data_IF_424787692176
#
_entry.id   IF_424787692176
#
_cell.length_a   1.000
_cell.length_b   1.000
_cell.length_c   1.000
_cell.angle_alpha   90.00
_cell.angle_beta   90.00
_cell.angle_gamma   90.00
#
_symmetry.space_group_name_H-M   'P 1'
#
loop_
_entity.id
_entity.type
_entity.pdbx_description
1 polymer ?
#
# COMPACT_ATOMS: atom_id res chain seq x y z
N UNK A 1 17.12 5.31 11.52
CA UNK A 1 17.62 4.57 13.05
C UNK A 1 18.86 5.70 13.20
N UNK A 2 18.81 5.02 14.41
CA UNK A 2 20.11 5.64 15.62
C UNK A 2 21.39 4.45 15.53
N UNK A 3 22.22 4.92 14.68
CA UNK A 3 23.94 3.96 15.22
C UNK A 3 24.88 4.72 15.71
N UNK A 4 24.90 3.87 17.08
CA UNK A 4 26.67 4.54 17.01
C UNK A 4 27.75 3.68 16.73
N UNK A 5 28.67 4.21 15.92
CA UNK A 5 30.06 3.88 15.66
C UNK A 5 30.74 3.95 16.92
N UNK A 6 31.83 4.29 17.10
CA UNK A 6 33.12 4.58 18.19
C UNK A 6 32.71 5.60 18.99
N UNK A 7 31.48 6.04 19.78
CA UNK A 7 30.44 6.50 20.54
C UNK A 7 30.15 7.78 19.95
N UNK A 8 30.13 8.00 18.66
CA UNK A 8 29.46 8.83 17.63
C UNK A 8 27.98 7.84 17.37
N UNK A 9 27.07 9.09 17.86
CA UNK A 9 25.93 8.56 17.33
C UNK A 9 25.29 9.08 16.21
N UNK A 10 24.93 8.72 15.22
CA UNK A 10 24.35 9.11 13.93
C UNK A 10 22.88 8.43 14.11
N UNK A 11 22.16 9.55 13.31
CA UNK A 11 20.73 9.45 12.75
C UNK A 11 21.11 9.41 10.83
N UNK A 12 20.41 7.78 11.14
CA UNK A 12 20.51 7.24 9.16
C UNK A 12 19.03 7.37 8.86
N UNK A 13 18.63 8.17 7.56
CA UNK A 13 17.30 7.47 7.01
C UNK A 13 17.67 5.99 6.18
N UNK A 14 16.70 5.12 6.74
CA UNK A 14 16.31 4.24 6.05
C UNK A 14 14.98 4.00 5.23
N UNK A 15 14.70 3.97 4.39
CA UNK A 15 13.69 4.37 3.39
C UNK A 15 13.08 3.04 3.70
N UNK A 16 11.62 3.39 4.06
CA UNK A 16 10.58 2.72 4.11
C UNK A 16 9.87 2.11 3.06
N UNK A 17 8.69 1.20 2.83
CA UNK A 17 7.90 0.52 2.19
C UNK A 17 7.12 1.52 0.53
N UNK A 18 6.81 2.98 0.98
CA UNK A 18 6.84 3.57 0.09
C UNK A 18 8.48 3.58 -1.12
N UNK A 19 9.57 3.48 -0.85
CA UNK A 19 10.26 3.47 -1.53
C UNK A 19 10.27 2.31 -2.28
N UNK A 20 9.23 1.23 -2.34
CA UNK A 20 8.79 -0.10 -3.82
C UNK A 20 8.26 0.50 -4.56
N UNK A 21 8.91 -0.13 -5.92
CA UNK A 21 8.00 0.29 -7.31
C UNK A 21 6.66 -0.19 -6.94
N UNK A 22 6.28 -0.95 -6.40
CA UNK A 22 4.62 -1.49 -6.53
C UNK A 22 4.22 -1.27 -5.05
N UNK A 23 3.31 -0.48 -4.62
CA UNK A 23 2.96 -0.54 -3.33
C UNK A 23 1.76 -0.92 -3.14
N UNK A 24 1.26 -1.69 -2.24
CA UNK A 24 -0.48 -1.97 -2.35
C UNK A 24 -0.46 -1.21 -0.96
N UNK A 25 -1.54 -0.56 -0.75
CA UNK A 25 -2.00 0.29 0.41
C UNK A 25 -3.32 -0.29 1.05
N UNK A 26 -3.64 -1.45 1.72
CA UNK A 26 -4.89 -1.97 1.85
C UNK A 26 -5.55 -1.35 2.90
N UNK A 27 -6.77 -1.51 2.88
CA UNK A 27 -7.59 -0.40 3.61
C UNK A 27 -6.74 0.92 3.60
N UNK A 28 -6.86 1.64 2.65
CA UNK A 28 -6.72 2.86 2.70
C UNK A 28 -7.72 4.01 3.30
N UNK A 29 -8.63 3.80 3.65
CA UNK A 29 -9.73 4.05 4.63
C UNK A 29 -9.69 4.14 5.59
N UNK A 30 -8.95 3.01 6.43
CA UNK A 30 -8.36 2.66 7.82
C UNK A 30 -7.46 3.85 8.27
N UNK A 31 -6.61 4.17 7.61
CA UNK A 31 -5.32 4.95 8.13
C UNK A 31 -5.66 6.71 8.40
N UNK A 32 -5.73 6.98 9.18
CA UNK A 32 -5.55 8.27 9.49
C UNK A 32 -5.72 9.33 8.75
N UNK A 33 -6.08 10.71 8.41
CA UNK A 33 -6.07 11.09 7.27
C UNK A 33 -4.77 11.91 7.44
N UNK A 34 -3.89 12.30 8.01
CA UNK A 34 -2.34 12.68 7.82
C UNK A 34 -1.74 11.54 7.21
N UNK A 35 -1.90 10.17 7.65
CA UNK A 35 -1.27 8.90 6.58
C UNK A 35 -1.71 8.91 5.30
N UNK A 36 -2.82 9.05 4.72
CA UNK A 36 -3.46 9.38 3.73
C UNK A 36 -2.81 10.10 2.87
N UNK A 37 -3.07 11.76 3.22
CA UNK A 37 -2.21 13.06 2.72
C UNK A 37 -0.87 12.36 2.35
N UNK A 38 0.10 12.23 3.41
CA UNK A 38 1.38 11.78 3.36
C UNK A 38 1.99 10.85 1.78
N UNK A 39 0.66 9.71 1.77
CA UNK A 39 0.88 8.99 0.78
C UNK A 39 0.54 9.87 -0.52
N UNK A 40 -0.68 9.95 -0.95
CA UNK A 40 -0.94 10.96 -1.78
C UNK A 40 -0.20 12.23 -2.68
N UNK A 41 0.62 12.63 -1.32
CA UNK A 41 1.93 14.08 -1.38
C UNK A 41 3.29 12.78 -2.05
N UNK A 42 3.09 12.10 -1.63
CA UNK A 42 4.38 11.00 -2.42
C UNK A 42 3.93 10.60 -3.59
N UNK A 43 2.80 10.53 -4.09
CA UNK A 43 1.90 9.73 -5.41
C UNK A 43 2.34 11.01 -6.47
N UNK A 44 1.97 12.49 -5.82
CA UNK A 44 1.48 13.78 -7.01
C UNK A 44 3.26 14.16 -6.98
N UNK A 45 4.54 14.50 -5.80
CA UNK A 45 5.64 15.14 -5.91
C UNK A 45 6.71 14.15 -5.94
N UNK A 46 6.11 12.72 -6.45
CA UNK A 46 7.70 11.20 -6.51
C UNK A 46 8.82 11.49 -5.45
N UNK A 47 7.87 12.03 -4.48
CA UNK A 47 9.33 12.40 -3.51
C UNK A 47 9.24 11.89 -1.72
N UNK A 48 10.25 12.13 -1.02
CA UNK A 48 9.76 12.09 0.26
C UNK A 48 10.55 12.76 1.01
N UNK A 49 9.77 14.16 1.59
CA UNK A 49 10.83 15.07 2.69
C UNK A 49 10.62 14.36 4.01
N UNK A 50 11.87 13.90 4.52
CA UNK A 50 12.49 13.52 6.37
C UNK A 50 13.27 14.31 6.71
N UNK A 51 12.81 15.18 7.38
CA UNK A 51 13.87 15.92 8.19
C UNK A 51 14.15 17.54 7.04
N UNK A 52 15.59 17.74 6.36
CA UNK A 52 15.90 18.50 5.90
C UNK A 52 16.68 18.17 4.49
N UNK A 53 16.01 16.34 4.26
CA UNK A 53 16.56 15.62 3.14
C UNK A 53 15.35 14.84 2.02
N UNK A 54 15.25 15.57 1.10
CA UNK A 54 14.31 15.07 0.13
C UNK A 54 15.00 13.79 -0.64
N UNK A 55 14.07 12.89 -0.46
CA UNK A 55 14.50 11.66 -1.39
C UNK A 55 13.39 11.35 -2.47
N UNK A 56 13.67 11.09 -3.45
CA UNK A 56 12.96 11.02 -4.87
C UNK A 56 12.24 9.27 -4.44
N UNK A 57 11.12 8.97 -4.71
CA UNK A 57 10.67 7.36 -5.43
C UNK A 57 11.44 6.79 -6.95
N UNK A 58 11.52 6.08 -6.77
CA UNK A 58 11.87 5.09 -8.11
C UNK A 58 11.13 5.76 -9.36
N UNK A 59 11.67 5.65 -10.49
CA UNK A 59 10.85 5.99 -11.67
C UNK A 59 9.69 5.65 -12.04
N UNK A 60 9.99 3.69 -11.44
CA UNK A 60 8.59 2.96 -11.28
C UNK A 60 7.67 3.07 -10.34
N UNK A 61 6.72 3.84 -10.07
CA UNK A 61 5.89 4.22 -8.79
C UNK A 61 4.67 3.82 -9.08
N UNK A 62 4.17 2.39 -8.34
CA UNK A 62 2.57 2.17 -8.60
C UNK A 62 2.29 1.80 -6.94
N UNK A 63 1.29 3.07 -7.21
CA UNK A 63 0.10 3.04 -5.73
C UNK A 63 -1.12 1.80 -5.93
N UNK A 64 -1.54 0.84 -5.55
CA UNK A 64 -2.59 -0.04 -5.61
C UNK A 64 -3.50 0.18 -4.13
N UNK A 65 -4.29 1.00 -3.97
CA UNK A 65 -4.74 1.07 -2.62
C UNK A 65 -6.83 0.54 -2.84
N UNK A 66 -7.01 -0.52 -2.05
CA UNK A 66 -7.96 -0.61 -1.60
C UNK A 66 -9.14 -0.25 -0.57
N UNK A 67 -9.96 -0.19 -0.73
CA UNK A 67 -11.00 0.87 0.32
C UNK A 67 -11.97 -0.66 0.43
N UNK A 68 -12.59 -0.78 2.17
CA UNK A 68 -13.28 -1.28 2.47
C UNK A 68 -14.76 -0.88 2.96
N UNK A 69 -15.71 -0.71 1.90
CA UNK A 69 -16.63 0.15 2.06
C UNK A 69 -18.08 0.22 2.78
N UNK A 70 -17.67 -1.38 3.55
CA UNK A 70 -19.12 -1.67 4.32
C UNK A 70 -18.41 -1.31 6.22
N UNK A 71 -17.39 -1.09 6.35
CA UNK A 71 -16.74 -0.96 7.68
C UNK A 71 -16.80 1.01 7.72
N UNK A 72 -17.61 1.39 8.61
CA UNK A 72 -17.85 2.33 8.82
C UNK A 72 -17.35 3.33 10.40
N UNK A 73 -16.98 2.09 11.20
CA UNK A 73 -16.48 2.19 12.80
C UNK A 73 -14.54 2.48 12.14
N UNK A 74 -14.03 3.57 12.85
CA UNK A 74 -12.89 3.77 12.65
C UNK A 74 -12.50 3.75 11.47
N UNK A 75 -12.98 4.74 10.28
CA UNK A 75 -12.37 4.77 8.51
C UNK A 75 -13.02 6.44 8.84
N UNK A 76 -12.04 6.86 7.64
CA UNK A 76 -11.52 8.11 7.00
C UNK A 76 -11.87 8.17 5.62
N UNK A 77 -12.76 8.54 5.28
CA UNK A 77 -13.49 8.31 3.63
C UNK A 77 -12.33 8.94 2.86
N UNK A 78 -12.05 8.70 2.24
CA UNK A 78 -10.90 9.73 0.95
C UNK A 78 -12.29 10.37 0.42
N UNK A 79 -11.81 11.88 0.56
CA UNK A 79 -12.64 13.05 -0.35
C UNK A 79 -12.03 12.75 -1.94
N UNK A 80 -13.40 13.33 -2.51
CA UNK A 80 -13.08 12.90 -3.95
C UNK A 80 -12.22 13.50 -4.74
N UNK A 81 -11.58 14.64 -4.14
CA UNK A 81 -10.35 15.28 -4.42
C UNK A 81 -9.09 14.45 -4.20
N UNK A 82 -9.54 13.53 -3.57
CA UNK A 82 -8.51 12.50 -3.16
C UNK A 82 -8.22 11.56 -3.78
N UNK A 83 -9.43 10.97 -4.33
CA UNK A 83 -9.49 9.89 -5.31
C UNK A 83 -9.14 10.16 -6.73
N UNK A 84 -9.44 11.17 -7.63
CA UNK A 84 -9.17 11.80 -8.85
C UNK A 84 -7.34 11.71 -8.51
N UNK A 85 -6.77 11.83 -7.97
CA UNK A 85 -4.97 11.51 -8.19
C UNK A 85 -5.12 9.70 -8.39
N UNK A 86 -5.73 8.93 -8.18
CA UNK A 86 -5.45 7.34 -8.71
C UNK A 86 -6.15 7.66 -10.02
N UNK A 87 -5.03 7.06 -11.09
CA UNK A 87 -5.90 6.55 -12.26
C UNK A 87 -6.68 5.87 -12.63
N UNK A 88 -7.35 5.38 -12.11
CA UNK A 88 -8.24 4.27 -12.39
C UNK A 88 -8.98 3.90 -10.96
N UNK A 89 -10.36 3.91 -10.83
CA UNK A 89 -11.11 3.24 -9.50
C UNK A 89 -11.57 1.81 -10.25
N UNK A 90 -11.55 0.80 -9.71
CA UNK A 90 -11.92 -0.25 -9.86
C UNK A 90 -12.75 -1.02 -8.51
N UNK A 91 -13.98 -1.24 -8.64
CA UNK A 91 -14.82 -1.93 -8.14
C UNK A 91 -15.16 -3.10 -8.37
N UNK A 92 -14.52 -4.16 -7.30
CA UNK A 92 -14.89 -5.33 -6.85
C UNK A 92 -15.97 -6.13 -6.59
N UNK A 93 -16.60 -6.48 -6.67
CA UNK A 93 -17.76 -7.40 -6.45
C UNK A 93 -17.21 -9.15 -6.19
N UNK A 94 -18.01 -9.88 -5.22
CA UNK A 94 -17.95 -11.00 -5.16
C UNK A 94 -17.90 -11.74 -6.64
N UNK A 95 -17.65 -12.77 -6.95
CA UNK A 95 -17.20 -13.93 -8.26
C UNK A 95 -18.41 -14.67 -8.26
N UNK A 96 -18.76 -15.17 -9.16
CA UNK A 96 -19.73 -15.85 -9.76
C UNK A 96 -19.89 -17.07 -8.73
N UNK A 97 -20.47 -17.70 -8.52
CA UNK A 97 -20.31 -19.30 -8.25
C UNK A 97 -19.34 -20.11 -8.75
N UNK A 98 -19.96 -20.06 -9.69
CA UNK A 98 -18.86 -20.90 -10.68
C UNK A 98 -17.26 -20.70 -10.56
N UNK A 99 -17.48 -19.41 -10.65
CA UNK A 99 -15.20 -18.76 -10.40
C UNK A 99 -15.34 -19.10 -9.10
N UNK A 100 -16.10 -18.80 -7.67
CA UNK A 100 -15.10 -19.48 -6.54
C UNK A 100 -15.52 -20.36 -6.48
N UNK A 101 -16.35 -21.38 -6.60
CA UNK A 101 -15.30 -22.45 -7.19
C UNK A 101 -14.27 -22.93 -7.60
N UNK A 102 -14.24 -22.44 -9.44
CA UNK A 102 -13.15 -22.97 -9.58
C UNK A 102 -11.44 -22.67 -8.91
N UNK A 103 -11.53 -20.87 -8.20
CA UNK A 103 -10.86 -20.28 -7.27
C UNK A 103 -10.55 -21.73 -6.16
N UNK A 104 -11.17 -22.16 -5.49
CA UNK A 104 -11.55 -23.15 -4.51
C UNK A 104 -10.72 -24.42 -4.84
N UNK A 105 -10.85 -24.70 -6.19
CA UNK A 105 -10.58 -25.82 -7.05
C UNK A 105 -8.79 -25.48 -7.39
N UNK A 106 -8.52 -24.21 -7.55
CA UNK A 106 -7.13 -23.97 -7.61
C UNK A 106 -6.11 -24.12 -6.24
N UNK A 107 -7.43 -23.53 -5.37
CA UNK A 107 -5.94 -23.30 -3.98
C UNK A 107 -6.33 -24.87 -3.44
N UNK A 108 -7.03 -25.73 -3.79
CA UNK A 108 -7.15 -26.76 -3.31
C UNK A 108 -5.92 -28.23 -4.23
N UNK A 109 -5.58 -27.45 -5.70
CA UNK A 109 -4.65 -28.45 -5.72
C UNK A 109 -3.34 -27.91 -5.68
N UNK A 110 -2.98 -26.47 -5.65
CA UNK A 110 -1.65 -25.75 -5.23
C UNK A 110 -1.05 -26.43 -3.69
N UNK A 111 -2.40 -26.81 -2.97
CA UNK A 111 -2.02 -27.68 -1.32
C UNK A 111 -1.54 -28.73 -1.67
N UNK A 112 -2.03 -29.70 -2.91
CA UNK A 112 -2.04 -31.28 -2.85
C UNK A 112 -0.73 -30.88 -3.41
N UNK A 113 -0.29 -30.07 -4.52
CA UNK A 113 1.04 -30.21 -5.17
C UNK A 113 2.58 -29.60 -3.89
N UNK A 114 1.88 -28.91 -3.21
CA UNK A 114 3.23 -28.28 -2.11
C UNK A 114 3.06 -29.66 -0.92
N UNK A 115 2.21 -30.62 -0.56
CA UNK A 115 2.41 -31.87 -0.35
C UNK A 115 2.29 -33.30 -0.62
N UNK A 116 3.03 -32.86 -2.15
CA UNK A 116 3.25 -34.21 -3.07
C UNK A 116 5.06 -34.76 -2.27
N UNK A 117 5.40 -35.59 -2.42
CA UNK A 117 6.41 -36.22 -1.80
C UNK A 117 7.58 -36.21 -2.93
#
# INVERSE_FOLDING_TARGET
MYYSEAGKGAFRFQPGPVFGNILLADEINRAPAKVQAALLEAMEERQVTVGQSTHPLPDLFIVMATQNPIEQEGTYPLPEAQTDRFLMKVLVDYPAPADELGVLRLLRDEERAALAP
#
